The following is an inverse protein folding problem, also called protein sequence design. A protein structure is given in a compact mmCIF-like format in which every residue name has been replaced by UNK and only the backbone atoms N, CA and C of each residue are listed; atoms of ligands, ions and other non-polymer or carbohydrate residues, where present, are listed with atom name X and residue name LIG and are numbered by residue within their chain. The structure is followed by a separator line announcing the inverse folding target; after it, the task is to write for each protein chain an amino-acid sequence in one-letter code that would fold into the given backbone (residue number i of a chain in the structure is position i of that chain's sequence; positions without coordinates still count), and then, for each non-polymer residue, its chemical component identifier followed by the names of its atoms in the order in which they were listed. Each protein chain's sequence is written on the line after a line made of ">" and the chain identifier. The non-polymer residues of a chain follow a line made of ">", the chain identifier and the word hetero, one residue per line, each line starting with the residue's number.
data_IF_172896036443
#
_entry.id   IF_172896036443
#
_cell.length_a   1.000
_cell.length_b   1.000
_cell.length_c   1.000
_cell.angle_alpha   90.00
_cell.angle_beta   90.00
_cell.angle_gamma   90.00
#
_symmetry.space_group_name_H-M   'P 1'
#
loop_
_entity.id
_entity.type
_entity.pdbx_description
1 polymer ?
#
# COMPACT_ATOMS: atom_id res chain seq x y z
N UNK A 1 -18.19 38.91 -66.95
CA UNK A 1 -18.45 39.48 -65.73
C UNK A 1 -19.60 38.43 -64.86
N UNK A 2 -18.63 37.47 -64.29
CA UNK A 2 -19.79 36.14 -63.85
C UNK A 2 -19.89 36.35 -62.41
N UNK A 3 -21.35 36.39 -62.10
CA UNK A 3 -22.19 36.64 -61.25
C UNK A 3 -22.35 35.04 -60.21
N UNK A 4 -22.92 35.51 -58.93
CA UNK A 4 -22.71 34.54 -58.31
C UNK A 4 -23.88 33.28 -58.37
N UNK A 5 -23.90 32.24 -57.86
CA UNK A 5 -24.65 31.27 -57.75
C UNK A 5 -24.66 30.64 -56.32
N UNK A 6 -25.63 30.30 -55.06
CA UNK A 6 -25.27 29.86 -54.22
C UNK A 6 -26.36 28.81 -53.55
N UNK A 7 -25.77 27.47 -53.20
CA UNK A 7 -26.75 26.43 -53.33
C UNK A 7 -26.33 25.91 -51.71
N UNK A 8 -27.98 26.08 -51.03
CA UNK A 8 -27.94 25.72 -49.57
C UNK A 8 -28.72 24.15 -49.89
N UNK A 9 -27.80 23.37 -49.41
CA UNK A 9 -28.30 21.78 -48.90
C UNK A 9 -28.42 21.50 -47.47
N UNK A 10 -29.72 21.80 -46.87
CA UNK A 10 -30.18 21.24 -45.64
C UNK A 10 -30.43 20.04 -45.76
N UNK A 11 -29.83 19.08 -45.32
CA UNK A 11 -30.62 17.73 -44.29
C UNK A 11 -30.96 17.91 -43.25
N UNK A 12 -32.56 17.26 -43.26
CA UNK A 12 -33.08 17.26 -41.54
C UNK A 12 -32.85 15.43 -40.93
N UNK A 13 -32.36 15.30 -39.73
CA UNK A 13 -32.26 14.51 -39.23
C UNK A 13 -32.95 14.56 -37.73
N UNK A 14 -34.33 14.36 -37.49
CA UNK A 14 -35.20 14.21 -36.57
C UNK A 14 -35.18 12.49 -36.01
N UNK A 15 -34.60 12.56 -34.88
CA UNK A 15 -35.09 11.32 -34.08
C UNK A 15 -35.04 12.16 -32.79
N UNK A 16 -36.85 11.79 -32.55
CA UNK A 16 -37.87 12.10 -31.19
C UNK A 16 -37.51 10.66 -30.57
N UNK A 17 -36.91 11.15 -29.09
CA UNK A 17 -37.33 9.87 -28.10
C UNK A 17 -37.79 10.84 -27.21
N UNK A 18 -39.56 10.15 -26.63
CA UNK A 18 -39.82 10.36 -25.83
C UNK A 18 -39.77 10.60 -24.36
N UNK A 19 -39.88 11.55 -23.50
CA UNK A 19 -39.52 11.26 -22.02
C UNK A 19 -41.04 11.38 -21.09
N UNK A 20 -41.80 10.61 -20.56
CA UNK A 20 -42.52 10.52 -19.61
C UNK A 20 -42.23 11.59 -18.85
N UNK A 21 -43.59 12.63 -18.41
CA UNK A 21 -43.47 13.95 -17.89
C UNK A 21 -44.25 13.11 -16.24
N UNK A 22 -43.45 13.30 -15.28
CA UNK A 22 -44.13 13.62 -14.00
C UNK A 22 -44.17 15.06 -13.35
N UNK A 23 -44.95 15.49 -13.52
CA UNK A 23 -44.94 17.00 -12.80
C UNK A 23 -45.07 16.76 -11.04
N UNK A 24 -43.75 17.63 -10.58
CA UNK A 24 -44.07 18.12 -9.14
C UNK A 24 -43.78 19.45 -9.50
N UNK A 25 -44.41 20.44 -9.56
CA UNK A 25 -44.06 21.66 -9.21
C UNK A 25 -44.39 22.41 -7.91
N UNK A 26 -42.96 23.33 -7.49
CA UNK A 26 -42.46 24.10 -6.63
C UNK A 26 -41.11 25.27 -7.01
N UNK A 27 -41.57 25.92 -7.35
CA UNK A 27 -40.58 27.26 -7.44
C UNK A 27 -40.42 28.48 -6.42
N UNK A 28 -39.69 29.12 -6.78
CA UNK A 28 -38.37 29.84 -7.83
C UNK A 28 -37.25 29.84 -6.96
N UNK A 29 -36.41 29.97 -7.96
CA UNK A 29 -35.27 30.29 -8.14
C UNK A 29 -35.13 31.85 -7.69
N UNK A 30 -33.81 32.74 -6.93
CA UNK A 30 -33.18 33.74 -7.06
C UNK A 30 -31.90 33.10 -6.85
N UNK A 31 -30.91 32.61 -6.29
CA UNK A 31 -29.35 32.62 -5.91
C UNK A 31 -28.81 32.28 -7.28
N UNK A 32 -28.91 31.86 -8.53
CA UNK A 32 -28.20 31.17 -8.91
C UNK A 32 -27.62 31.37 -10.14
N UNK A 33 -28.15 32.59 -10.68
CA UNK A 33 -27.53 33.35 -12.16
C UNK A 33 -26.32 34.91 -11.95
N UNK A 34 -26.29 34.71 -10.19
CA UNK A 34 -25.34 36.21 -9.90
C UNK A 34 -24.69 35.08 -9.96
N UNK A 35 -23.95 34.36 -10.10
CA UNK A 35 -22.93 33.22 -9.11
C UNK A 35 -22.24 32.66 -11.06
N UNK A 36 -22.54 33.11 -11.85
CA UNK A 36 -21.66 32.28 -13.41
C UNK A 36 -21.74 33.60 -13.96
N UNK A 37 -21.85 35.34 -13.68
CA UNK A 37 -21.50 35.98 -14.68
C UNK A 37 -20.04 36.45 -13.84
N UNK A 38 -19.83 36.24 -12.61
CA UNK A 38 -18.51 36.77 -12.43
C UNK A 38 -17.42 35.70 -12.31
N UNK A 39 -17.67 34.86 -12.20
CA UNK A 39 -16.82 33.94 -13.10
C UNK A 39 -16.64 33.54 -14.18
N UNK A 40 -16.87 33.79 -15.12
CA UNK A 40 -16.53 34.31 -16.69
C UNK A 40 -15.37 35.56 -16.59
N UNK A 41 -15.59 36.31 -15.91
CA UNK A 41 -14.96 37.98 -16.44
C UNK A 41 -13.85 37.52 -15.64
N UNK A 42 -13.79 36.90 -14.19
CA UNK A 42 -12.12 36.57 -13.33
C UNK A 42 -11.21 35.40 -14.76
N UNK A 43 -11.89 34.75 -15.55
CA UNK A 43 -10.86 33.74 -16.42
C UNK A 43 -10.29 34.26 -17.49
N UNK A 44 -11.20 35.80 -17.84
CA UNK A 44 -10.26 36.32 -18.70
C UNK A 44 -9.61 37.61 -18.48
N UNK A 45 -9.24 37.83 -17.08
CA UNK A 45 -8.01 39.02 -16.92
C UNK A 45 -7.19 38.16 -16.57
N UNK A 46 -7.18 36.55 -16.63
CA UNK A 46 -6.11 36.30 -16.00
C UNK A 46 -5.10 35.60 -17.38
N UNK A 47 -5.88 35.07 -18.24
CA UNK A 47 -5.20 34.88 -19.61
C UNK A 47 -4.60 36.14 -20.41
N UNK A 48 -4.36 37.20 -19.86
CA UNK A 48 -4.01 38.42 -20.57
C UNK A 48 -2.58 38.54 -19.78
N UNK A 49 -1.83 37.76 -18.93
CA UNK A 49 -1.34 38.18 -17.75
C UNK A 49 0.26 37.29 -18.30
N UNK A 50 0.07 35.83 -19.10
CA UNK A 50 0.99 35.16 -19.55
C UNK A 50 1.67 34.80 -20.94
N UNK A 51 1.58 36.26 -21.40
CA UNK A 51 2.35 36.27 -22.70
C UNK A 51 3.45 37.87 -22.85
N UNK A 52 4.47 36.92 -21.63
CA UNK A 52 5.96 38.19 -22.28
C UNK A 52 6.77 37.10 -21.17
N UNK A 53 7.28 36.09 -21.71
CA UNK A 53 8.90 36.25 -21.06
C UNK A 53 9.93 35.50 -21.84
N UNK A 54 10.50 36.13 -22.79
CA UNK A 54 11.86 35.30 -23.70
C UNK A 54 12.67 35.43 -22.72
N UNK A 55 13.37 34.27 -23.03
CA UNK A 55 14.99 33.85 -23.15
C UNK A 55 15.85 35.18 -22.72
N UNK A 56 16.31 34.06 -21.71
CA UNK A 56 17.68 34.72 -21.05
C UNK A 56 18.87 33.74 -21.03
N UNK A 57 19.83 33.27 -22.09
CA UNK A 57 20.77 32.61 -21.68
C UNK A 57 21.55 32.01 -20.93
N UNK A 58 21.64 30.82 -20.26
CA UNK A 58 22.51 30.69 -19.20
C UNK A 58 23.94 29.38 -19.45
N UNK A 59 25.07 29.80 -19.64
CA UNK A 59 26.10 29.77 -20.23
C UNK A 59 26.49 28.50 -19.18
N UNK A 60 26.40 27.09 -19.54
CA UNK A 60 27.02 25.79 -18.94
C UNK A 60 28.81 25.95 -18.67
N UNK A 61 28.94 26.20 -17.17
CA UNK A 61 30.05 26.43 -16.91
C UNK A 61 30.56 24.72 -16.56
N UNK A 62 31.50 24.03 -17.22
CA UNK A 62 32.37 22.76 -17.62
C UNK A 62 32.95 22.55 -16.16
N UNK A 63 32.47 21.70 -15.12
CA UNK A 63 33.54 21.77 -14.11
C UNK A 63 34.22 20.20 -14.53
N UNK A 64 35.68 19.41 -14.10
CA UNK A 64 36.04 19.31 -14.44
C UNK A 64 36.17 18.03 -13.95
N UNK A 65 36.26 16.37 -14.45
CA UNK A 65 36.49 15.37 -14.13
C UNK A 65 37.09 14.88 -13.06
N UNK A 66 36.90 13.85 -11.65
CA UNK A 66 36.97 13.78 -10.93
C UNK A 66 38.11 12.25 -11.55
N UNK A 67 39.49 12.05 -11.30
CA UNK A 67 40.18 10.98 -11.58
C UNK A 67 40.20 9.74 -11.34
N UNK A 68 40.56 8.92 -12.54
CA UNK A 68 40.59 7.87 -12.81
C UNK A 68 40.76 6.76 -12.13
N UNK A 69 40.62 5.97 -11.16
CA UNK A 69 40.93 4.85 -10.16
C UNK A 69 41.34 3.43 -10.88
N UNK A 70 42.30 3.23 -11.06
CA UNK A 70 43.01 2.05 -11.97
C UNK A 70 42.65 0.75 -11.30
N UNK A 71 41.84 -0.19 -12.06
CA UNK A 71 41.97 -1.40 -11.29
C UNK A 71 42.96 -2.75 -11.10
N UNK A 72 43.27 -3.13 -10.26
CA UNK A 72 44.18 -3.77 -9.65
C UNK A 72 43.78 -5.39 -10.75
N UNK A 73 45.08 -6.39 -10.85
CA UNK A 73 44.80 -7.16 -11.78
C UNK A 73 44.20 -8.36 -10.63
N UNK A 74 44.12 -9.63 -11.64
CA UNK A 74 43.50 -10.76 -11.06
C UNK A 74 44.15 -11.77 -10.48
N UNK A 75 43.83 -11.37 -9.09
CA UNK A 75 44.37 -12.78 -8.42
C UNK A 75 44.21 -13.78 -8.95
N UNK A 76 45.36 -14.99 -9.43
CA UNK A 76 45.39 -16.32 -10.19
C UNK A 76 45.04 -16.97 -8.89
N UNK A 77 43.75 -17.86 -9.34
CA UNK A 77 43.21 -18.69 -8.32
C UNK A 77 43.42 -19.84 -8.56
N UNK A 78 44.78 -20.50 -8.49
CA UNK A 78 44.96 -22.30 -8.17
C UNK A 78 44.07 -23.11 -7.73
N UNK A 79 43.17 -23.75 -9.09
CA UNK A 79 42.58 -24.55 -9.70
C UNK A 79 43.83 -26.10 -9.82
N UNK A 80 43.54 -26.60 -8.19
CA UNK A 80 44.12 -27.92 -7.60
C UNK A 80 43.01 -28.90 -8.43
N UNK A 81 43.01 -29.18 -9.49
CA UNK A 81 42.10 -30.37 -10.25
C UNK A 81 42.32 -31.38 -9.39
N UNK A 82 41.25 -32.37 -8.81
CA UNK A 82 41.41 -33.49 -7.85
C UNK A 82 41.02 -34.37 -8.48
N UNK A 83 41.83 -35.44 -9.72
CA UNK A 83 41.82 -36.11 -10.37
C UNK A 83 40.97 -37.09 -9.32
N UNK A 84 39.18 -37.67 -9.95
CA UNK A 84 38.81 -38.37 -9.45
C UNK A 84 39.07 -39.84 -9.86
N UNK A 85 39.82 -40.89 -9.09
CA UNK A 85 40.13 -41.68 -9.26
C UNK A 85 38.43 -42.74 -9.05
N UNK A 86 38.75 -43.64 -9.77
CA UNK A 86 37.46 -44.37 -10.15
C UNK A 86 37.80 -45.64 -8.89
N UNK A 87 35.86 -45.20 -8.37
CA UNK A 87 35.43 -45.67 -7.23
C UNK A 87 35.38 -47.32 -7.82
N UNK A 88 35.86 -48.58 -7.35
CA UNK A 88 35.34 -49.77 -7.94
C UNK A 88 34.17 -50.04 -7.27
N UNK A 89 33.12 -50.57 -8.42
CA UNK A 89 31.64 -50.85 -7.80
C UNK A 89 31.92 -52.31 -7.30
N UNK A 90 31.93 -52.79 -6.01
CA UNK A 90 31.65 -54.35 -5.45
C UNK A 90 30.35 -54.40 -5.49
N UNK A 91 30.41 -55.77 -6.21
CA UNK A 91 28.99 -56.32 -6.80
C UNK A 91 28.33 -56.81 -5.66
N UNK A 92 27.42 -56.74 -5.18
CA UNK A 92 26.36 -57.63 -4.17
C UNK A 92 26.05 -58.22 -4.48
N UNK A 93 26.35 -59.60 -4.40
CA UNK A 93 26.28 -60.95 -5.02
C UNK A 93 27.15 -61.65 -3.89
N UNK A 94 25.71 -62.26 -2.42
CA UNK A 94 25.99 -62.66 -1.40
C UNK A 94 24.74 -62.51 -0.59
N UNK A 95 23.76 -62.70 -0.74
CA UNK A 95 22.02 -62.88 0.45
C UNK A 95 21.20 -63.45 -0.41
N UNK A 96 21.60 -64.54 -0.68
CA UNK A 96 20.51 -65.14 -1.34
C UNK A 96 20.36 -66.79 -1.01
N UNK A 97 20.63 -66.95 -0.35
CA UNK A 97 20.41 -68.20 -0.09
C UNK A 97 19.68 -68.90 1.48
N UNK A 98 18.48 -69.49 1.26
CA UNK A 98 17.39 -69.90 2.38
C UNK A 98 16.35 -69.37 2.16
N UNK A 99 15.71 -69.74 1.27
CA UNK A 99 13.72 -70.14 1.11
C UNK A 99 13.68 -71.44 0.58
N UNK A 100 13.04 -72.58 1.38
CA UNK A 100 12.80 -73.86 0.35
C UNK A 100 11.77 -73.74 -0.39
N UNK A 101 11.88 -74.06 -1.45
CA UNK A 101 10.86 -74.34 -2.80
C UNK A 101 10.07 -75.39 -2.44
N UNK A 102 8.54 -74.79 -2.55
CA UNK A 102 7.74 -75.66 -2.96
C UNK A 102 6.13 -74.62 -3.35
N UNK A 103 6.94 -74.61 -4.42
CA UNK A 103 5.05 -73.73 -5.68
C UNK A 103 5.79 -74.01 -7.08
N UNK A 104 6.13 -74.86 -7.76
CA UNK A 104 5.80 -75.43 -8.97
C UNK A 104 4.48 -75.27 -9.01
N UNK A 105 3.06 -74.66 -9.77
CA UNK A 105 2.05 -75.04 -10.32
C UNK A 105 1.44 -73.57 -10.23
N UNK A 106 2.00 -72.89 -11.03
CA UNK A 106 1.28 -71.40 -11.78
C UNK A 106 2.71 -70.68 -13.27
N UNK A 107 2.39 -71.86 -13.79
CA UNK A 107 3.14 -71.36 -15.54
C UNK A 107 1.80 -70.88 -16.35
N UNK A 108 1.52 -69.66 -16.46
CA UNK A 108 0.21 -69.18 -17.20
C UNK A 108 -0.06 -67.79 -17.46
N UNK A 109 0.49 -67.09 -16.53
CA UNK A 109 0.36 -65.33 -16.78
C UNK A 109 1.40 -64.65 -16.85
N UNK A 110 1.17 -64.13 -18.41
CA UNK A 110 1.97 -63.07 -19.32
C UNK A 110 2.00 -61.59 -18.10
N UNK A 111 4.06 -61.28 -17.80
CA UNK A 111 4.04 -60.35 -17.06
C UNK A 111 3.06 -59.55 -17.66
N UNK A 112 2.00 -58.31 -16.58
CA UNK A 112 1.66 -57.62 -16.85
C UNK A 112 2.72 -56.51 -17.04
N UNK A 113 1.82 -55.65 -17.74
CA UNK A 113 3.36 -54.79 -18.44
C UNK A 113 3.15 -53.22 -17.25
N UNK A 114 4.22 -52.55 -16.97
CA UNK A 114 3.95 -51.51 -15.92
C UNK A 114 3.18 -50.56 -16.03
N UNK A 115 2.74 -50.37 -17.54
CA UNK A 115 1.44 -49.51 -17.94
C UNK A 115 -0.33 -49.70 -17.60
N UNK A 116 -0.13 -51.57 -17.85
CA UNK A 116 -1.10 -51.74 -17.35
C UNK A 116 -1.94 -51.97 -16.10
N UNK A 117 -0.28 -52.29 -15.21
CA UNK A 117 -0.22 -52.10 -13.57
C UNK A 117 -1.16 -50.79 -13.20
N UNK A 118 -0.61 -49.32 -13.47
CA UNK A 118 -0.73 -48.14 -13.18
C UNK A 118 -2.42 -47.93 -13.92
N UNK A 119 -2.78 -48.04 -15.12
CA UNK A 119 -4.06 -48.39 -15.60
C UNK A 119 -5.20 -48.53 -14.88
N UNK A 120 -4.84 -50.41 -14.35
CA UNK A 120 -5.61 -51.01 -13.64
C UNK A 120 -5.55 -49.93 -12.36
N UNK A 121 -5.07 -49.19 -11.93
CA UNK A 121 -5.08 -48.16 -10.57
C UNK A 121 -5.64 -47.21 -10.68
N UNK A 122 -5.26 -46.55 -11.52
CA UNK A 122 -6.25 -45.64 -12.36
C UNK A 122 -7.98 -45.75 -12.22
N UNK A 123 -8.22 -46.90 -12.79
CA UNK A 123 -9.38 -47.25 -12.90
C UNK A 123 -10.37 -47.76 -11.67
N UNK A 124 -9.67 -47.62 -10.34
CA UNK A 124 -10.06 -48.20 -9.25
C UNK A 124 -11.57 -47.32 -8.49
N UNK A 125 -12.86 -47.91 -9.06
CA UNK A 125 -13.81 -47.24 -8.29
C UNK A 125 -14.02 -47.23 -6.56
N UNK A 126 -13.10 -47.88 -6.17
CA UNK A 126 -13.04 -48.30 -4.94
C UNK A 126 -11.88 -48.50 -4.02
N UNK A 127 -11.31 -47.88 -2.77
CA UNK A 127 -10.35 -47.78 -2.35
C UNK A 127 -9.90 -48.89 -1.64
N UNK A 128 -8.59 -49.57 -1.40
CA UNK A 128 -8.46 -50.90 -0.77
C UNK A 128 -9.29 -50.74 0.64
N UNK A 129 -9.91 -50.06 1.07
CA UNK A 129 -11.13 -49.89 2.41
C UNK A 129 -12.61 -50.37 1.71
N UNK A 130 -12.73 -50.57 0.20
CA UNK A 130 -13.76 -50.29 -0.02
C UNK A 130 -14.77 -49.66 -0.09
N UNK A 131 -14.19 -48.35 0.32
CA UNK A 131 -14.97 -46.93 0.08
C UNK A 131 -14.91 -46.32 -1.26
N UNK A 132 -16.42 -45.86 -1.85
CA UNK A 132 -16.09 -45.04 -3.69
C UNK A 132 -15.12 -43.96 -3.31
N UNK A 133 -14.58 -44.23 -4.64
CA UNK A 133 -13.65 -42.92 -4.90
C UNK A 133 -14.42 -42.19 -5.90
N UNK A 134 -14.87 -41.00 -6.01
CA UNK A 134 -15.53 -40.27 -6.55
C UNK A 134 -14.70 -39.54 -8.14
N UNK A 135 -15.24 -39.81 -9.07
CA UNK A 135 -14.75 -40.02 -10.47
C UNK A 135 -13.86 -38.59 -10.59
N UNK A 136 -13.94 -37.74 -9.82
CA UNK A 136 -13.34 -36.56 -9.96
C UNK A 136 -12.43 -35.97 -9.03
N UNK A 137 -11.61 -36.00 -8.90
CA UNK A 137 -10.22 -35.00 -8.09
C UNK A 137 -9.68 -34.18 -8.98
N UNK A 138 -9.28 -32.96 -8.68
CA UNK A 138 -8.82 -32.34 -9.96
C UNK A 138 -7.46 -32.42 -10.31
N UNK A 139 -6.97 -31.96 -11.39
CA UNK A 139 -5.65 -32.37 -12.09
C UNK A 139 -4.70 -32.09 -11.58
N UNK A 140 -3.78 -33.73 -11.59
CA UNK A 140 -2.87 -34.12 -11.14
C UNK A 140 -2.25 -34.53 -9.97
N UNK A 141 -3.10 -34.62 -8.69
CA UNK A 141 -2.98 -35.20 -7.55
C UNK A 141 -3.39 -36.26 -7.52
N UNK A 142 -2.66 -37.43 -6.81
CA UNK A 142 -2.76 -38.78 -6.40
C UNK A 142 -3.75 -39.07 -6.14
N UNK A 143 -5.21 -39.86 -6.88
CA UNK A 143 -6.84 -40.13 -6.03
C UNK A 143 -6.14 -40.32 -4.67
N UNK A 144 -6.71 -39.88 -3.70
CA UNK A 144 -7.18 -40.26 -2.21
C UNK A 144 -8.27 -40.44 -2.03
N UNK A 145 -8.78 -41.66 -1.23
CA UNK A 145 -10.11 -42.11 -0.87
C UNK A 145 -10.46 -40.86 0.41
N UNK A 146 -11.73 -39.65 0.20
CA UNK A 146 -12.03 -38.65 0.86
C UNK A 146 -12.30 -39.05 2.66
N UNK A 147 -13.31 -40.46 2.25
CA UNK A 147 -13.40 -41.28 3.72
C UNK A 147 -12.23 -41.62 4.46
N UNK A 148 -10.80 -42.11 4.10
CA UNK A 148 -9.82 -42.65 4.33
C UNK A 148 -9.18 -41.12 4.85
N UNK A 149 -9.42 -40.53 4.03
CA UNK A 149 -8.60 -39.07 4.02
C UNK A 149 -9.19 -38.34 5.27
N UNK A 150 -10.49 -38.07 5.64
CA UNK A 150 -10.90 -37.54 6.75
C UNK A 150 -11.04 -38.47 7.74
N UNK A 151 -10.94 -39.92 7.82
CA UNK A 151 -10.25 -39.96 9.21
C UNK A 151 -9.57 -40.47 9.11
N UNK A 152 -8.36 -40.06 8.55
CA UNK A 152 -6.91 -40.35 9.01
C UNK A 152 -6.53 -38.98 9.55
N UNK A 153 -7.43 -37.49 8.67
CA UNK A 153 -7.07 -36.35 9.79
C UNK A 153 -7.60 -36.10 11.09
N UNK A 154 -9.45 -36.95 11.14
CA UNK A 154 -9.96 -37.41 12.53
C UNK A 154 -8.71 -37.81 13.17
N UNK A 155 -7.60 -38.97 13.09
CA UNK A 155 -6.81 -39.52 14.31
C UNK A 155 -5.66 -39.25 14.36
N UNK A 156 -5.65 -38.25 13.78
CA UNK A 156 -4.67 -37.01 13.27
C UNK A 156 -4.68 -35.39 14.57
N UNK A 157 -6.18 -35.32 14.29
CA UNK A 157 -6.12 -34.41 15.76
C UNK A 157 -6.79 -34.81 16.90
N UNK A 158 -7.76 -35.71 17.05
CA UNK A 158 -7.44 -37.05 18.42
C UNK A 158 -6.06 -36.80 18.62
N UNK A 159 -5.25 -38.02 18.27
CA UNK A 159 -3.60 -37.80 18.41
C UNK A 159 -3.17 -36.20 19.16
N UNK A 160 -3.82 -35.43 18.19
CA UNK A 160 -2.92 -33.88 18.34
C UNK A 160 -3.87 -33.46 19.76
N UNK A 161 -4.72 -34.13 20.21
CA UNK A 161 -5.56 -33.12 21.06
C UNK A 161 -5.33 -34.08 22.68
N UNK A 162 -5.48 -36.05 22.39
CA UNK A 162 -5.40 -36.42 23.53
C UNK A 162 -4.03 -37.31 23.54
N UNK A 163 -3.47 -37.50 22.28
CA UNK A 163 -2.04 -38.10 22.37
C UNK A 163 -0.89 -37.26 23.21
N UNK A 164 -0.04 -38.11 24.00
CA UNK A 164 1.19 -37.98 24.33
C UNK A 164 1.46 -36.56 23.42
N UNK A 165 1.93 -35.09 23.77
CA UNK A 165 2.87 -34.60 23.01
C UNK A 165 3.90 -35.22 22.17
N UNK A 166 4.11 -35.30 20.72
CA UNK A 166 4.98 -35.71 20.38
C UNK A 166 6.46 -35.27 20.64
N UNK A 167 7.10 -35.97 21.39
CA UNK A 167 8.43 -36.04 21.63
C UNK A 167 9.50 -36.02 20.36
N UNK A 168 9.40 -34.75 20.17
CA UNK A 168 10.32 -34.76 18.88
C UNK A 168 11.47 -35.31 19.39
N UNK A 169 12.10 -36.55 18.87
CA UNK A 169 13.01 -36.91 19.69
C UNK A 169 14.10 -36.35 18.76
N UNK A 170 15.08 -35.78 19.16
CA UNK A 170 15.76 -34.68 18.64
C UNK A 170 16.77 -35.81 17.82
N UNK A 171 16.45 -36.16 16.13
CA UNK A 171 16.92 -37.20 15.62
C UNK A 171 18.99 -37.30 15.88
N UNK A 172 19.43 -38.32 16.77
CA UNK A 172 20.76 -38.28 17.56
C UNK A 172 21.41 -38.13 16.47
N UNK A 173 22.30 -36.42 16.70
CA UNK A 173 23.01 -36.12 15.83
C UNK A 173 24.44 -36.28 15.24
N UNK A 174 24.19 -37.31 15.05
CA UNK A 174 25.35 -38.77 14.59
C UNK A 174 26.35 -38.12 14.00
N UNK A 175 26.79 -36.97 14.52
CA UNK A 175 28.64 -36.54 14.45
C UNK A 175 28.98 -35.51 15.53
N UNK A 176 30.17 -35.82 16.32
CA UNK A 176 30.04 -34.81 16.83
C UNK A 176 30.54 -33.18 16.61
N UNK A 177 30.65 -32.52 17.73
CA UNK A 177 30.58 -31.04 17.34
C UNK A 177 31.47 -30.78 16.24
N UNK A 178 30.95 -30.39 14.51
CA UNK A 178 31.71 -30.41 13.80
C UNK A 178 31.92 -28.42 14.42
N UNK A 179 33.27 -28.41 14.51
CA UNK A 179 33.85 -26.94 14.08
C UNK A 179 34.17 -26.05 13.41
N UNK A 180 33.95 -26.53 12.30
CA UNK A 180 33.86 -26.00 11.03
C UNK A 180 33.12 -26.51 9.60
N UNK A 181 32.73 -25.65 8.81
CA UNK A 181 31.73 -25.91 7.70
C UNK A 181 32.30 -26.87 6.65
N UNK A 182 31.74 -27.14 5.76
CA UNK A 182 32.61 -28.35 4.70
C UNK A 182 33.33 -27.20 3.75
N UNK A 183 33.09 -26.19 3.51
CA UNK A 183 34.07 -24.92 3.24
C UNK A 183 35.71 -24.39 3.90
N UNK A 184 35.59 -25.07 5.03
CA UNK A 184 36.32 -24.82 5.86
C UNK A 184 36.20 -23.52 6.59
N UNK A 185 35.60 -22.64 7.05
CA UNK A 185 34.94 -21.27 7.84
C UNK A 185 34.48 -22.14 9.19
N UNK A 186 34.98 -21.67 9.88
CA UNK A 186 34.62 -21.50 11.43
C UNK A 186 32.88 -21.40 12.06
N UNK A 187 32.53 -22.75 12.56
CA UNK A 187 30.85 -22.64 13.02
C UNK A 187 31.29 -21.36 14.60
N UNK A 188 31.35 -20.41 14.66
CA UNK A 188 31.63 -19.64 15.63
C UNK A 188 30.95 -18.33 15.73
N UNK A 189 30.79 -17.51 16.43
CA UNK A 189 30.06 -16.17 16.52
C UNK A 189 29.60 -15.39 15.98
N UNK A 190 29.62 -14.73 15.07
CA UNK A 190 28.83 -14.06 13.76
C UNK A 190 28.70 -15.20 12.33
N UNK A 191 29.44 -16.13 12.07
CA UNK A 191 29.23 -17.12 11.12
C UNK A 191 28.79 -18.13 10.97
N UNK A 192 27.60 -18.70 12.76
CA UNK A 192 26.83 -19.70 12.75
C UNK A 192 25.72 -19.03 12.88
N UNK A 193 25.40 -19.66 11.90
CA UNK A 193 24.00 -19.47 12.11
C UNK A 193 22.62 -20.84 12.51
N UNK A 194 21.91 -20.92 13.45
CA UNK A 194 21.01 -22.06 13.41
C UNK A 194 19.85 -21.90 12.64
N UNK A 195 19.71 -23.18 11.93
CA UNK A 195 18.49 -22.94 11.05
C UNK A 195 17.18 -23.78 11.68
N UNK A 196 15.85 -23.21 10.76
CA UNK A 196 14.91 -24.10 11.63
C UNK A 196 14.96 -25.38 12.15
N UNK A 197 15.23 -26.02 11.47
CA UNK A 197 15.79 -27.41 11.74
C UNK A 197 16.85 -27.62 13.20
N UNK A 198 17.61 -26.73 13.49
CA UNK A 198 18.40 -26.90 14.23
C UNK A 198 19.85 -27.04 14.22
N UNK A 199 20.13 -27.50 12.51
CA UNK A 199 21.58 -27.71 12.12
C UNK A 199 22.08 -25.88 11.89
N UNK A 200 23.73 -26.10 11.86
CA UNK A 200 24.42 -25.01 11.73
C UNK A 200 24.61 -24.44 10.35
N UNK A 201 24.44 -23.24 9.81
CA UNK A 201 24.43 -22.76 8.85
C UNK A 201 25.73 -21.98 8.90
N UNK A 202 26.48 -21.94 8.33
CA UNK A 202 27.61 -21.09 7.96
C UNK A 202 26.90 -19.85 7.01
N UNK A 203 27.13 -18.69 8.01
CA UNK A 203 26.19 -17.44 6.82
C UNK A 203 27.30 -16.53 5.52
N UNK A 204 28.88 -17.46 6.05
CA UNK A 204 29.55 -16.52 4.56
C UNK A 204 28.89 -17.60 3.25
N UNK A 205 29.16 -18.70 3.76
CA UNK A 205 28.70 -19.77 2.84
C UNK A 205 27.05 -19.35 2.04
N UNK A 206 26.44 -19.65 3.12
CA UNK A 206 25.15 -18.74 2.69
C UNK A 206 24.83 -17.82 1.95
N UNK A 207 25.49 -16.80 2.77
CA UNK A 207 25.39 -15.36 1.49
C UNK A 207 26.33 -15.37 0.24
N UNK A 208 27.49 -16.61 0.01
CA UNK A 208 27.84 -16.64 -1.39
C UNK A 208 27.20 -17.59 -2.58
N UNK A 209 26.54 -18.54 -1.47
CA UNK A 209 25.41 -18.95 -2.12
C UNK A 209 24.33 -18.24 -2.05
N UNK A 210 23.96 -16.97 -1.73
CA UNK A 210 22.82 -16.15 -2.14
C UNK A 210 22.89 -15.15 -3.17
N UNK A 211 24.59 -14.91 -3.00
CA UNK A 211 25.58 -14.09 -3.87
C UNK A 211 25.51 -14.42 -5.50
N UNK A 212 25.52 -15.97 -5.89
CA UNK A 212 25.58 -17.08 -6.75
C UNK A 212 24.19 -16.88 -7.57
N UNK A 213 23.80 -17.29 -6.39
CA UNK A 213 21.90 -17.08 -7.43
C UNK A 213 21.51 -15.97 -7.88
N UNK A 214 21.71 -14.83 -6.93
CA UNK A 214 21.50 -13.18 -7.77
C UNK A 214 22.19 -13.18 -8.86
N UNK A 215 23.06 -13.35 -9.10
CA UNK A 215 24.03 -13.19 -10.41
C UNK A 215 23.70 -14.39 -11.15
N UNK A 216 23.56 -15.41 -11.08
CA UNK A 216 22.72 -16.20 -11.96
C UNK A 216 21.09 -15.74 -12.43
N UNK A 217 20.47 -15.44 -12.04
CA UNK A 217 19.11 -14.71 -12.13
C UNK A 217 19.37 -13.53 -12.45
N UNK A 218 20.47 -12.55 -12.64
CA UNK A 218 20.90 -11.40 -13.34
C UNK A 218 20.79 -11.85 -14.91
N UNK A 219 22.40 -12.87 -15.00
CA UNK A 219 22.32 -13.42 -15.85
C UNK A 219 21.32 -13.91 -16.79
N UNK A 220 20.57 -14.71 -15.96
CA UNK A 220 19.19 -15.08 -17.03
C UNK A 220 18.41 -13.98 -17.19
N UNK A 221 18.53 -13.13 -17.05
CA UNK A 221 17.85 -11.48 -17.32
C UNK A 221 16.83 -11.90 -16.33
N UNK A 222 16.45 -12.62 -15.27
CA UNK A 222 15.31 -12.96 -14.35
C UNK A 222 15.67 -12.26 -13.18
N UNK A 223 15.01 -10.77 -13.37
CA UNK A 223 15.41 -10.25 -11.56
C UNK A 223 15.09 -10.79 -10.39
N UNK A 224 15.12 -11.62 -9.47
CA UNK A 224 14.57 -12.53 -8.52
C UNK A 224 13.99 -12.32 -8.14
N UNK A 225 14.00 -11.04 -7.94
CA UNK A 225 12.76 -10.12 -6.88
C UNK A 225 11.64 -9.70 -7.68
N UNK A 226 11.62 -9.78 -8.76
CA UNK A 226 10.30 -8.64 -9.92
C UNK A 226 9.46 -9.83 -10.17
N UNK A 227 8.60 -10.05 -9.30
CA UNK A 227 7.45 -11.19 -10.06
C UNK A 227 6.73 -9.74 -11.17
N UNK A 228 6.78 -10.31 -12.46
CA UNK A 228 5.67 -9.26 -13.10
C UNK A 228 4.01 -9.72 -12.92
N UNK A 229 3.68 -9.08 -12.36
CA UNK A 229 1.93 -9.34 -12.44
C UNK A 229 1.91 -10.05 -13.84
N UNK A 230 0.79 -10.44 -13.29
CA UNK A 230 -0.21 -11.13 -14.56
C UNK A 230 -1.38 -9.83 -14.80
N UNK A 231 -1.18 -10.08 -16.66
CA UNK A 231 -2.18 -9.07 -16.61
C UNK A 231 -3.68 -9.05 -15.89
N UNK A 232 -3.92 -10.23 -15.93
CA UNK A 232 -5.62 -10.42 -15.12
C UNK A 232 -5.31 -10.09 -13.80
N UNK A 233 -4.33 -10.04 -13.02
CA UNK A 233 -4.15 -9.05 -11.75
C UNK A 233 -3.91 -7.51 -11.71
N UNK A 234 -3.33 -6.80 -12.43
CA UNK A 234 -3.71 -5.79 -13.19
C UNK A 234 -4.94 -5.24 -13.17
N UNK A 235 -5.48 -6.05 -14.53
CA UNK A 235 -6.88 -5.95 -14.80
C UNK A 235 -8.41 -5.97 -13.55
N UNK A 236 -7.69 -6.74 -12.57
CA UNK A 236 -8.55 -6.70 -11.27
C UNK A 236 -8.91 -5.54 -10.25
N UNK A 237 -7.32 -5.40 -10.12
CA UNK A 237 -7.04 -3.71 -9.88
C UNK A 237 -7.37 -2.78 -10.32
N UNK A 238 -7.56 -2.92 -11.63
CA UNK A 238 -7.95 -1.27 -12.31
C UNK A 238 -9.87 -1.44 -12.51
N UNK A 239 -10.37 -2.51 -12.12
CA UNK A 239 -11.82 -2.91 -12.07
C UNK A 239 -12.32 -2.59 -10.82
N UNK A 240 -10.93 -3.05 -9.65
CA UNK A 240 -11.80 -2.54 -8.31
C UNK A 240 -11.15 -0.77 -7.85
N UNK A 241 -10.75 -0.39 -8.50
CA UNK A 241 -10.01 1.32 -9.12
C UNK A 241 -11.63 1.75 -9.20
N UNK A 242 -12.17 1.42 -10.80
CA UNK A 242 -13.12 1.65 -11.06
C UNK A 242 -14.15 1.71 -10.22
N UNK A 243 -14.63 0.88 -9.67
CA UNK A 243 -16.00 0.38 -8.84
C UNK A 243 -16.19 1.24 -7.40
N UNK A 244 -15.10 2.14 -7.31
CA UNK A 244 -15.05 2.69 -5.87
C UNK A 244 -14.04 2.62 -4.92
N UNK A 245 -13.84 1.85 -5.15
CA UNK A 245 -12.80 0.78 -3.75
C UNK A 245 -11.67 1.78 -3.08
N UNK A 246 -11.15 1.70 -2.42
CA UNK A 246 -10.01 2.27 -1.75
C UNK A 246 -8.78 1.50 -1.74
N UNK A 247 -7.83 2.33 -1.67
CA UNK A 247 -6.52 0.85 -2.00
C UNK A 247 -6.39 1.01 -0.61
N UNK A 248 -5.99 0.99 0.57
CA UNK A 248 -6.44 0.07 1.70
C UNK A 248 -7.33 -1.23 1.49
N UNK A 249 -8.83 -0.92 0.97
CA UNK A 249 -9.56 -2.02 0.99
C UNK A 249 -8.96 -3.33 -0.09
N UNK A 250 -8.52 -2.75 -0.80
CA UNK A 250 -7.45 -3.63 -2.26
C UNK A 250 -6.21 -4.81 -1.59
N UNK A 251 -5.75 -3.87 -0.27
CA UNK A 251 -4.53 -3.87 0.58
C UNK A 251 -5.18 -5.54 1.23
N UNK A 252 -6.57 -5.36 1.67
CA UNK A 252 -7.27 -6.18 2.71
C UNK A 252 -6.67 -5.54 3.69
N UNK A 253 -6.33 -4.19 3.93
CA UNK A 253 -5.86 -3.35 5.56
C UNK A 253 -7.35 -2.95 6.52
N UNK A 254 -8.98 -3.56 5.71
CA UNK A 254 -10.40 -3.12 6.44
C UNK A 254 -10.49 -4.92 6.93
N UNK A 255 -10.47 -4.83 8.14
CA UNK A 255 -11.02 -6.04 8.96
C UNK A 255 -11.94 -6.77 8.18
N UNK A 256 -11.95 -8.22 8.08
CA UNK A 256 -13.38 -8.58 7.75
C UNK A 256 -12.97 -8.67 5.94
N UNK A 257 -12.48 -7.74 5.27
CA UNK A 257 -12.21 -7.65 3.92
C UNK A 257 -10.99 -8.36 3.33
N UNK A 258 -11.39 -9.66 2.01
CA UNK A 258 -10.21 -10.31 1.55
C UNK A 258 -9.54 -9.54 0.63
N UNK A 259 -8.25 -9.04 0.96
CA UNK A 259 -7.41 -8.53 -0.19
C UNK A 259 -7.21 -9.17 -1.73
N UNK A 260 -7.72 -8.19 -2.34
CA UNK A 260 -7.61 -8.58 -3.83
C UNK A 260 -6.36 -8.88 -4.25
N UNK A 261 -4.84 -7.83 -3.51
CA UNK A 261 -3.46 -8.13 -3.97
C UNK A 261 -2.87 -8.06 -2.61
N UNK A 262 -2.04 -8.28 -3.16
CA UNK A 262 -1.19 -8.04 -2.04
C UNK A 262 -0.06 -6.78 -2.35
N UNK A 263 0.64 -6.33 -0.95
CA UNK A 263 1.49 -4.98 -1.07
C UNK A 263 2.39 -4.87 -2.30
N UNK A 264 3.05 -6.07 -2.46
CA UNK A 264 4.34 -6.08 -2.83
C UNK A 264 3.66 -6.69 -4.50
N UNK A 265 2.39 -6.69 -4.73
CA UNK A 265 1.74 -6.73 -6.21
C UNK A 265 2.05 -5.40 -6.66
N UNK A 266 1.23 -4.23 -5.92
CA UNK A 266 1.11 -3.01 -6.25
C UNK A 266 2.26 -2.01 -6.56
N UNK A 267 3.47 -2.50 -5.58
CA UNK A 267 4.56 -2.37 -5.76
C UNK A 267 5.04 -2.59 -7.13
N UNK A 268 5.12 -3.80 -7.67
CA UNK A 268 5.33 -4.55 -8.85
C UNK A 268 4.90 -3.60 -9.92
N UNK A 269 3.54 -3.41 -9.53
CA UNK A 269 2.67 -2.77 -11.09
C UNK A 269 3.39 -1.18 -11.04
N UNK A 270 3.49 -0.47 -9.81
CA UNK A 270 4.09 0.69 -10.10
C UNK A 270 5.48 1.23 -10.71
N UNK A 271 6.25 -0.20 -10.74
CA UNK A 271 7.90 -0.22 -11.25
C UNK A 271 7.45 -0.62 -12.55
N UNK A 272 6.98 -1.90 -13.01
CA UNK A 272 6.41 -2.29 -13.98
C UNK A 272 5.96 -1.81 -14.83
N UNK A 273 4.92 -0.70 -14.82
CA UNK A 273 3.79 -1.00 -15.59
C UNK A 273 3.37 1.15 -15.09
N UNK A 274 4.56 1.74 -14.69
CA UNK A 274 4.18 3.15 -14.41
C UNK A 274 2.90 3.90 -15.08
N UNK A 275 2.67 4.17 -16.08
CA UNK A 275 1.74 4.48 -16.65
C UNK A 275 0.15 4.24 -16.34
N UNK A 276 -0.10 2.92 -16.46
CA UNK A 276 -1.01 1.99 -16.06
C UNK A 276 -1.19 2.33 -14.12
N UNK A 277 -0.28 2.16 -13.79
CA UNK A 277 -0.47 2.87 -12.06
C UNK A 277 -0.32 4.39 -12.03
N UNK A 278 0.04 5.17 -12.79
CA UNK A 278 -1.08 6.69 -12.46
C UNK A 278 -1.73 6.85 -12.76
N UNK A 279 -3.16 6.09 -13.85
CA UNK A 279 -4.47 5.83 -14.02
C UNK A 279 -4.87 5.43 -12.77
N UNK A 280 -4.46 4.30 -12.50
CA UNK A 280 -5.11 3.30 -11.15
C UNK A 280 -5.15 4.40 -9.84
N UNK A 281 -3.78 4.78 -9.39
CA UNK A 281 -3.67 6.10 -8.51
C UNK A 281 -3.79 7.02 -8.41
N UNK A 282 -4.64 7.64 -9.67
CA UNK A 282 -5.57 8.80 -9.58
C UNK A 282 -7.00 8.62 -9.47
N UNK A 283 -7.52 7.51 -9.67
CA UNK A 283 -8.76 6.73 -10.14
C UNK A 283 -9.08 6.42 -8.04
N UNK A 284 -7.68 5.53 -7.38
CA UNK A 284 -8.06 5.48 -5.80
C UNK A 284 -7.85 6.73 -5.42
N UNK A 285 -7.16 8.30 -5.59
CA UNK A 285 -7.17 9.39 -5.09
C UNK A 285 -8.70 9.83 -4.97
N UNK A 286 -9.15 9.91 -5.98
CA UNK A 286 -10.39 10.45 -5.93
C UNK A 286 -11.74 9.70 -5.24
N UNK A 287 -11.45 8.28 -5.47
CA UNK A 287 -12.54 7.56 -4.75
C UNK A 287 -12.13 7.78 -2.80
N UNK A 288 -10.71 8.24 -2.68
CA UNK A 288 -10.63 8.90 -1.37
C UNK A 288 -11.12 9.96 -1.25
N UNK A 289 -11.33 10.37 -2.16
CA UNK A 289 -11.80 12.10 -2.01
C UNK A 289 -13.88 11.99 -2.03
N UNK A 290 -14.29 10.87 -2.98
CA UNK A 290 -15.72 10.38 -2.28
C UNK A 290 -16.03 10.23 -1.39
N UNK A 291 -15.14 9.12 -0.52
CA UNK A 291 -15.06 8.05 0.72
C UNK A 291 -15.70 9.12 1.61
N UNK A 292 -14.75 10.00 1.60
CA UNK A 292 -14.59 11.48 2.78
C UNK A 292 -15.73 12.57 2.78
N UNK A 293 -16.23 12.46 1.56
CA UNK A 293 -17.21 13.34 1.69
C UNK A 293 -18.41 12.69 1.77
N UNK A 294 -18.91 11.01 1.98
CA UNK A 294 -19.93 10.60 1.85
C UNK A 294 -20.06 9.99 3.24
N UNK A 295 -18.24 10.20 4.05
CA UNK A 295 -18.59 9.71 5.59
C UNK A 295 -19.01 11.36 6.24
N UNK A 296 -18.68 12.51 5.66
CA UNK A 296 -18.86 13.79 6.18
C UNK A 296 -20.09 14.20 6.17
N UNK A 297 -20.85 13.76 5.15
CA UNK A 297 -22.37 13.31 4.94
C UNK A 297 -23.15 12.78 5.43
N UNK A 298 -22.76 11.70 5.96
CA UNK A 298 -23.21 10.48 7.24
C UNK A 298 -23.06 11.46 8.70
N UNK A 299 -21.86 11.63 8.63
CA UNK A 299 -21.77 12.43 10.17
C UNK A 299 -23.12 13.26 10.51
N UNK A 300 -23.09 14.27 9.06
CA UNK A 300 -24.20 15.34 8.88
C UNK A 300 -25.59 15.20 8.88
N UNK A 301 -25.50 13.97 8.50
CA UNK A 301 -27.04 13.46 8.13
C UNK A 301 -28.00 12.82 9.28
N UNK A 302 -26.54 12.16 10.34
CA UNK A 302 -26.75 11.22 11.48
C UNK A 302 -26.86 12.18 12.60
N UNK A 303 -26.17 13.18 12.42
CA UNK A 303 -26.64 14.26 13.60
C UNK A 303 -27.58 15.17 13.37
N UNK A 304 -28.89 14.96 14.09
CA UNK A 304 -29.72 15.58 14.23
C UNK A 304 -29.04 17.11 14.34
N UNK A 305 -29.47 18.64 13.76
CA UNK A 305 -29.12 19.55 13.64
C UNK A 305 -28.68 20.08 15.42
N UNK A 306 -27.84 20.28 15.55
CA UNK A 306 -27.23 19.88 17.02
C UNK A 306 -27.98 21.58 17.57
N UNK A 307 -28.73 20.92 18.43
CA UNK A 307 -29.54 21.89 19.44
C UNK A 307 -28.19 22.95 19.84
N UNK A 308 -28.75 24.22 19.09
CA UNK A 308 -27.65 25.36 19.14
C UNK A 308 -27.83 25.65 20.94
N UNK A 309 -26.97 25.51 21.81
CA UNK A 309 -26.52 25.34 22.91
C UNK A 309 -26.87 27.40 23.82
N UNK A 310 -27.70 27.94 23.79
CA UNK A 310 -27.65 29.11 24.38
C UNK A 310 -26.90 29.32 25.75
N UNK A 311 -25.92 29.67 26.18
CA UNK A 311 -25.43 29.78 27.03
C UNK A 311 -25.39 31.50 27.65
N UNK A 312 -25.83 31.17 29.13
CA UNK A 312 -25.80 32.58 29.69
C UNK A 312 -24.76 33.14 29.99
N UNK A 313 -24.43 34.46 30.41
CA UNK A 313 -23.15 35.01 30.36
C UNK A 313 -22.18 34.48 31.17
N UNK A 314 -22.48 33.70 32.49
CA UNK A 314 -21.78 33.42 33.64
C UNK A 314 -21.61 32.15 33.19
N UNK A 315 -21.80 31.17 32.37
CA UNK A 315 -21.73 29.80 31.66
C UNK A 315 -20.70 30.04 30.43
N UNK A 316 -20.88 30.96 30.10
CA UNK A 316 -20.20 31.86 28.57
C UNK A 316 -18.84 31.83 29.54
N UNK A 317 -18.36 32.44 30.41
CA UNK A 317 -16.93 33.14 31.20
C UNK A 317 -16.64 31.52 31.71
N UNK A 318 -17.51 30.78 32.37
CA UNK A 318 -16.85 29.19 33.05
C UNK A 318 -16.59 28.56 32.01
N UNK A 319 -16.81 28.38 30.65
CA UNK A 319 -16.34 27.89 29.59
C UNK A 319 -15.05 28.20 28.88
N UNK A 320 -15.61 29.53 29.10
CA UNK A 320 -13.82 30.30 28.42
C UNK A 320 -13.11 29.91 29.56
N UNK A 321 -12.62 30.37 30.63
CA UNK A 321 -11.42 29.76 31.69
C UNK A 321 -11.34 28.05 31.60
N UNK A 322 -12.23 27.40 32.03
CA UNK A 322 -12.10 25.82 31.71
C UNK A 322 -11.39 25.89 30.28
N UNK A 323 -11.81 26.46 28.89
CA UNK A 323 -10.28 25.81 27.66
C UNK A 323 -9.45 26.22 28.29
N UNK A 324 -9.27 27.35 28.61
CA UNK A 324 -8.18 28.06 28.53
C UNK A 324 -6.91 27.42 29.60
N UNK A 325 -7.64 26.52 30.65
CA UNK A 325 -6.86 25.69 31.91
C UNK A 325 -6.35 24.58 31.11
N UNK A 326 -7.09 24.26 29.67
CA UNK A 326 -7.22 23.02 29.09
C UNK A 326 -6.06 22.97 27.76
N UNK A 327 -5.90 24.36 27.53
CA UNK A 327 -5.23 24.07 26.13
C UNK A 327 -3.83 24.47 26.80
N UNK A 328 -2.51 24.20 25.53
CA UNK A 328 -1.40 23.64 25.75
C UNK A 328 -0.49 25.19 25.66
N UNK A 329 -0.04 25.17 27.10
CA UNK A 329 1.10 26.21 27.61
C UNK A 329 1.98 26.28 26.57
N UNK A 330 2.42 25.77 25.64
CA UNK A 330 3.51 25.61 24.71
C UNK A 330 3.04 26.41 23.57
N UNK A 331 1.61 26.43 23.50
CA UNK A 331 0.85 27.32 22.24
C UNK A 331 1.36 29.05 22.90
N UNK A 332 1.50 30.01 21.81
CA UNK A 332 1.31 31.24 21.88
C UNK A 332 0.66 31.80 22.64
N UNK A 333 0.19 32.88 23.06
CA UNK A 333 -1.13 33.37 23.64
C UNK A 333 -1.99 33.69 22.34
N UNK A 334 -1.33 34.02 21.51
CA UNK A 334 -2.84 34.64 20.38
C UNK A 334 -3.27 33.28 19.42
N UNK A 335 -2.44 31.98 19.36
CA UNK A 335 -2.66 30.91 19.35
C UNK A 335 -3.44 29.97 20.32
N UNK A 336 -3.27 30.41 21.37
CA UNK A 336 -4.45 29.60 22.71
C UNK A 336 -5.84 30.53 22.17
N UNK A 337 -5.82 32.01 22.22
CA UNK A 337 -6.79 32.66 21.97
C UNK A 337 -7.89 32.44 20.95
N UNK A 338 -7.60 32.19 19.84
CA UNK A 338 -7.73 31.77 18.62
C UNK A 338 -8.32 30.45 19.13
N UNK A 339 -7.60 28.84 18.92
CA UNK A 339 -8.22 28.09 19.54
C UNK A 339 -9.05 28.04 20.61
N UNK A 340 -9.31 28.80 21.68
CA UNK A 340 -10.15 28.77 22.41
C UNK A 340 -11.34 29.11 21.83
N UNK A 341 -11.40 30.38 21.04
CA UNK A 341 -12.50 30.80 20.15
C UNK A 341 -13.61 29.83 19.51
N UNK A 342 -12.37 29.32 18.85
CA UNK A 342 -12.85 27.97 17.68
C UNK A 342 -13.54 27.38 18.45
N UNK A 343 -13.12 26.94 19.60
CA UNK A 343 -13.30 25.45 20.97
C UNK A 343 -15.22 26.11 21.00
N UNK A 344 -14.90 27.62 21.52
CA UNK A 344 -16.30 27.40 22.12
C UNK A 344 -17.42 27.61 21.16
N UNK A 345 -17.04 28.29 19.98
CA UNK A 345 -17.96 28.50 18.97
C UNK A 345 -18.67 27.14 18.86
N UNK A 346 -17.71 25.76 18.62
CA UNK A 346 -18.08 24.53 18.61
C UNK A 346 -18.85 23.74 19.44
N UNK A 347 -18.60 24.39 20.63
CA UNK A 347 -19.50 24.15 21.29
C UNK A 347 -21.24 24.82 21.56
N UNK A 348 -21.27 26.40 21.40
CA UNK A 348 -22.43 27.08 20.85
C UNK A 348 -23.23 26.62 19.59
N UNK A 349 -22.20 26.05 18.42
CA UNK A 349 -22.79 25.50 17.78
C UNK A 349 -23.39 23.92 17.87
N UNK A 350 -23.18 23.20 19.10
CA UNK A 350 -23.21 22.00 19.75
C UNK A 350 -22.42 20.79 18.99
N UNK A 351 -21.29 21.22 18.13
CA UNK A 351 -21.10 20.28 17.62
C UNK A 351 -19.64 19.56 18.39
N UNK A 352 -20.01 20.32 20.02
CA UNK A 352 -18.79 19.86 21.10
C UNK A 352 -19.65 19.84 21.90
N UNK A 353 -20.25 18.52 22.67
CA UNK A 353 -20.75 18.76 24.06
C UNK A 353 -19.68 19.23 25.03
N UNK A 354 -20.28 20.24 25.97
CA UNK A 354 -19.50 20.69 27.16
C UNK A 354 -19.04 19.83 28.32
N UNK A 355 -19.73 18.58 28.25
CA UNK A 355 -19.57 17.47 29.17
C UNK A 355 -18.43 17.30 28.46
N UNK A 356 -17.86 16.55 27.03
CA UNK A 356 -16.72 15.79 26.60
C UNK A 356 -15.78 17.00 26.51
N UNK A 357 -15.68 17.83 26.78
CA UNK A 357 -14.46 18.91 27.24
C UNK A 357 -13.34 18.65 27.75
N UNK A 358 -12.44 17.69 27.39
CA UNK A 358 -11.38 16.93 28.09
C UNK A 358 -10.31 17.57 27.66
N UNK A 359 -9.34 17.61 28.14
CA UNK A 359 -7.51 17.84 27.62
C UNK A 359 -7.35 16.97 26.36
N UNK A 360 -7.77 15.39 26.68
CA UNK A 360 -7.74 14.74 25.04
C UNK A 360 -8.82 15.45 24.16
N UNK A 361 -9.14 15.88 24.24
CA UNK A 361 -10.31 16.34 22.63
C UNK A 361 -9.62 17.81 22.64
N UNK A 362 -9.43 18.39 23.83
CA UNK A 362 -8.30 19.97 23.48
C UNK A 362 -7.20 19.92 22.08
N UNK A 363 -6.36 19.34 22.98
CA UNK A 363 -5.31 18.23 21.91
C UNK A 363 -5.18 18.10 20.95
N UNK A 364 -6.44 17.25 20.24
CA UNK A 364 -6.93 16.70 19.28
C UNK A 364 -7.54 17.75 18.49
N UNK A 365 -8.18 18.69 19.01
CA UNK A 365 -8.91 19.89 18.34
C UNK A 365 -7.91 20.86 18.01
N UNK A 366 -7.10 20.94 18.44
CA UNK A 366 -5.99 22.00 18.69
C UNK A 366 -4.92 21.49 17.50
N UNK A 367 -4.60 20.23 17.87
CA UNK A 367 -3.63 19.30 16.48
C UNK A 367 -4.25 19.53 15.15
N UNK A 368 -6.17 19.16 14.92
CA UNK A 368 -6.95 19.27 13.85
C UNK A 368 -6.39 20.63 13.20
N UNK A 369 -7.13 21.47 13.99
CA UNK A 369 -6.94 23.06 13.31
C UNK A 369 -5.55 22.98 13.49
N UNK A 370 -4.47 23.00 13.73
CA UNK A 370 -2.86 23.41 13.41
C UNK A 370 -2.92 22.76 11.81
N UNK A 371 -3.31 21.19 11.85
CA UNK A 371 -2.77 20.86 10.44
C UNK A 371 -4.24 21.22 8.80
N UNK A 372 -4.95 21.69 9.19
CA UNK A 372 -6.11 22.68 8.45
C UNK A 372 -5.81 23.55 8.26
N UNK A 373 -5.19 24.15 9.47
CA UNK A 373 -5.21 26.35 8.89
C UNK A 373 -3.94 26.70 9.32
N UNK A 374 -2.51 25.96 9.00
CA UNK A 374 -1.41 26.08 9.85
C UNK A 374 -0.98 27.86 9.49
N UNK A 375 -1.35 28.23 8.28
CA UNK A 375 -1.34 29.38 7.53
C UNK A 375 -2.63 30.30 7.72
N UNK A 376 -3.50 30.11 8.62
CA UNK A 376 -4.50 31.17 9.09
C UNK A 376 -3.57 31.82 9.91
N UNK A 377 -3.01 31.57 10.25
CA UNK A 377 -2.45 32.15 11.68
C UNK A 377 -1.06 33.05 11.31
N UNK A 378 -0.75 33.31 9.99
CA UNK A 378 0.59 34.11 9.83
C UNK A 378 2.22 33.72 10.67
N UNK A 379 2.84 34.38 10.06
CA UNK A 379 4.22 34.49 11.52
C UNK A 379 3.86 35.29 11.77
N UNK A 380 3.19 36.52 11.56
CA UNK A 380 3.26 37.36 12.75
C UNK A 380 1.62 38.02 13.40
N UNK A 381 1.10 37.74 14.88
CA UNK A 381 -0.04 38.21 15.16
C UNK A 381 -0.02 39.76 14.63
N UNK A 382 -1.76 40.40 14.61
CA UNK A 382 -1.74 41.71 14.53
C UNK A 382 -1.45 42.41 15.72
N UNK A 383 -1.26 41.78 16.58
CA UNK A 383 -1.19 42.55 18.19
C UNK A 383 0.90 42.35 18.04
N UNK A 384 0.99 41.46 17.76
CA UNK A 384 2.71 41.32 17.32
C UNK A 384 3.46 42.70 16.90
N UNK A 385 4.43 43.32 17.74
CA UNK A 385 4.94 44.60 17.81
C UNK A 385 5.54 44.50 16.58
N UNK A 386 5.01 45.55 15.41
CA UNK A 386 6.23 45.34 14.07
C UNK A 386 7.57 46.39 13.85
N UNK A 387 7.69 47.10 15.12
CA UNK A 387 9.32 47.47 15.24
C UNK A 387 9.62 47.32 17.02
N UNK A 388 11.02 47.87 17.12
CA UNK A 388 11.61 48.28 18.58
C UNK A 388 10.50 49.56 19.55
N UNK A 389 9.46 50.10 18.53
CA UNK A 389 9.03 51.78 19.08
C UNK A 389 7.53 50.71 19.94
N UNK A 390 7.39 49.95 19.98
CA UNK A 390 5.99 48.73 20.83
C UNK A 390 4.73 49.26 20.17
N UNK A 391 4.73 49.67 18.93
CA UNK A 391 2.88 49.66 18.49
C UNK A 391 3.11 48.51 17.62
N UNK A 392 1.61 47.77 18.44
CA UNK A 392 1.64 47.01 17.45
C UNK A 392 1.21 46.96 15.65
N UNK A 393 0.52 46.01 15.08
CA UNK A 393 0.41 46.13 13.65
C UNK A 393 -1.23 46.85 13.86
N UNK A 394 -1.96 46.22 15.03
CA UNK A 394 -3.41 46.59 14.95
C UNK A 394 -3.50 48.53 15.16
N UNK A 395 -2.38 49.25 16.28
CA UNK A 395 -2.10 50.38 16.55
C UNK A 395 -1.48 51.00 15.10
N UNK A 396 -1.04 50.12 14.04
CA UNK A 396 -0.59 51.09 13.00
C UNK A 396 -1.91 51.13 11.97
N UNK A 397 -2.49 49.79 11.59
CA UNK A 397 -3.94 50.00 10.74
C UNK A 397 -5.28 50.51 11.68
N UNK A 398 -5.24 50.94 12.69
CA UNK A 398 -6.60 51.94 13.34
C UNK A 398 -6.21 53.48 13.48
N UNK A 399 -5.10 53.64 13.50
CA UNK A 399 -4.23 55.32 13.42
C UNK A 399 -4.81 56.13 11.72
N UNK A 400 -5.46 55.15 10.80
CA UNK A 400 -5.82 55.89 9.70
C UNK A 400 -4.74 56.76 8.64
N UNK A 401 -4.10 56.20 8.96
CA UNK A 401 -2.44 56.73 8.52
C UNK A 401 -2.86 56.45 6.87
N UNK A 402 -3.38 57.18 6.28
CA UNK A 402 -3.02 57.46 4.66
C UNK A 402 -1.89 56.51 3.88
N UNK A 403 -1.97 55.64 3.27
CA UNK A 403 -0.54 54.85 2.55
C UNK A 403 -0.03 55.78 1.59
N UNK A 404 0.97 56.71 2.00
CA UNK A 404 1.86 57.02 1.28
C UNK A 404 3.04 56.54 1.24
N UNK A 405 2.93 55.33 0.03
CA UNK A 405 3.99 54.34 0.09
C UNK A 405 4.79 55.70 -0.75
N UNK A 406 6.04 56.03 0.33
CA UNK A 406 7.36 56.83 -0.82
C UNK A 406 7.52 56.02 -1.25
N UNK A 407 7.56 56.00 -3.00
CA UNK A 407 7.71 55.47 -4.60
C UNK A 407 9.37 54.97 -4.48
N UNK A 408 10.16 55.53 -3.04
CA UNK A 408 11.57 55.45 -3.26
C UNK A 408 12.52 54.55 -2.60
N UNK A 409 12.13 53.64 -1.70
CA UNK A 409 13.22 53.10 -0.98
C UNK A 409 13.43 51.81 -0.98
N UNK A 410 14.27 51.06 -2.35
CA UNK A 410 14.75 49.78 -2.72
C UNK A 410 15.17 48.97 -1.62
N UNK A 411 14.82 49.01 -0.46
CA UNK A 411 15.12 48.34 0.65
C UNK A 411 14.70 46.85 1.04
N UNK A 412 15.21 46.34 -0.14
CA UNK A 412 14.65 44.30 0.42
C UNK A 412 15.06 44.12 1.49
N UNK A 413 13.32 43.80 2.00
CA UNK A 413 13.93 43.52 3.27
C UNK A 413 13.83 41.72 3.25
N UNK A 414 15.37 41.44 3.59
CA UNK A 414 15.62 39.99 3.79
C UNK A 414 14.69 39.62 4.78
N UNK A 415 13.90 38.71 4.33
CA UNK A 415 13.09 37.84 5.05
C UNK A 415 13.96 36.73 5.61
N UNK A 416 14.50 36.38 6.98
CA UNK A 416 15.66 35.09 7.33
C UNK A 416 14.88 34.12 7.84
#
# INVERSE_FOLDING_TARGET
>A
MVRCGATVHLERGCRRAELHHHHINVLPDILATKLRHDFLAACRTARQRCGNRNQSDLVHVISPDPARIQPQPPVESNRKRKVRLPIGRLNATNRRQLIPASRSDLAGESPMTLEAAWASKRNRTTCGRGHPIPAYTGLGTVRRCTVCDTLQRARRAERDKYGPPRIKIPRPVASGPRTHCPSGHPYSGANLRIGYRGNNICRTCANAASERWKQEKKLDGKNPYRWKPKEETIKKIENAAAEGMLICQAKGLIRGAKPIVSPNTLLSIKQFFPERWKTIDIQFKLNRQTHSLIRVRRSVATSAPPARVFLSSSEAEELLQMVYRLLPNSLSRDHRDDAAHDLIAAVIEGAIDRSKITLQVVRQFVGKQYRENHNRWGDLSLDAAIGDDGFSLMDTIMDGAAWTVPADTGRHIKIR
#
